data_IF_937341658947
#
_entry.id   IF_937341658947
#
_cell.length_a   1.000
_cell.length_b   1.000
_cell.length_c   1.000
_cell.angle_alpha   90.00
_cell.angle_beta   90.00
_cell.angle_gamma   90.00
#
_symmetry.space_group_name_H-M   'P 1'
#
loop_
_entity.id
_entity.type
_entity.pdbx_description
1 polymer ?
#
# COMPACT_ATOMS: atom_id res chain seq x y z
N UNK A 1 -14.66 -11.98 3.64
CA UNK A 1 -13.05 -12.18 3.80
C UNK A 1 -11.88 -11.08 3.78
N UNK A 2 -11.93 -9.75 3.81
CA UNK A 2 -11.34 -8.96 2.86
C UNK A 2 -10.52 -8.54 4.10
N UNK A 3 -9.15 -9.05 4.22
CA UNK A 3 -8.24 -8.77 4.90
C UNK A 3 -7.31 -8.63 3.91
N UNK A 4 -6.27 -7.39 4.07
CA UNK A 4 -5.11 -7.20 3.80
C UNK A 4 -4.10 -8.37 3.37
N UNK A 5 -3.81 -8.88 2.16
CA UNK A 5 -3.21 -10.21 2.12
C UNK A 5 -1.54 -9.64 2.27
N UNK A 6 -1.21 -10.07 3.18
CA UNK A 6 0.35 -9.70 3.46
C UNK A 6 0.76 -9.94 5.15
N UNK A 7 1.62 -10.12 5.85
CA UNK A 7 1.91 -9.76 7.33
C UNK A 7 2.40 -8.46 7.85
N UNK A 8 1.57 -7.26 7.24
CA UNK A 8 1.15 -5.69 7.63
C UNK A 8 2.46 -5.29 7.49
N UNK A 9 3.64 -5.86 7.17
CA UNK A 9 4.81 -4.76 7.29
C UNK A 9 4.46 -4.13 6.08
N UNK A 10 5.34 -2.86 6.97
CA UNK A 10 5.18 -1.57 6.16
C UNK A 10 5.90 -1.31 4.77
N UNK A 11 6.12 -0.99 3.05
CA UNK A 11 6.54 -0.96 2.56
C UNK A 11 6.03 0.80 2.12
N UNK A 12 7.36 0.51 1.41
CA UNK A 12 7.78 1.50 0.69
C UNK A 12 8.05 1.62 -1.02
N UNK A 13 7.20 2.16 -1.75
CA UNK A 13 7.57 1.97 -3.10
C UNK A 13 8.31 2.80 -3.79
N UNK A 14 9.25 2.92 -4.24
CA UNK A 14 9.91 4.04 -4.92
C UNK A 14 9.73 4.14 -6.76
N UNK A 15 9.42 4.79 -7.16
CA UNK A 15 9.29 4.91 -8.61
C UNK A 15 10.40 4.97 -9.09
N UNK A 16 11.11 4.35 -10.10
CA UNK A 16 12.38 5.38 -10.55
C UNK A 16 11.72 5.72 -12.22
N UNK A 17 13.10 6.59 -12.57
CA UNK A 17 12.15 7.25 -14.30
C UNK A 17 12.13 6.32 -15.15
N UNK A 18 12.13 4.66 -14.88
CA UNK A 18 11.70 4.10 -15.43
C UNK A 18 11.33 2.83 -15.14
N UNK A 19 10.19 1.91 -14.83
CA UNK A 19 9.68 0.70 -14.61
C UNK A 19 10.94 -0.18 -13.97
N UNK A 20 11.85 -0.07 -14.83
CA UNK A 20 12.68 -1.30 -14.26
C UNK A 20 14.18 -0.90 -12.91
N UNK A 21 13.74 0.55 -12.63
CA UNK A 21 14.60 1.41 -11.82
C UNK A 21 13.56 1.33 -10.67
N UNK A 22 12.20 1.00 -10.13
CA UNK A 22 11.39 0.43 -9.40
C UNK A 22 11.55 -0.05 -7.52
N UNK A 23 11.89 0.25 -7.10
CA UNK A 23 12.26 -0.33 -5.82
C UNK A 23 11.58 -0.59 -5.03
N UNK A 24 11.30 -1.61 -4.04
CA UNK A 24 10.33 -1.98 -2.99
C UNK A 24 11.34 -1.66 -1.75
N UNK A 25 11.25 -1.37 -0.73
CA UNK A 25 11.68 -1.47 0.40
C UNK A 25 10.79 -2.04 1.40
N UNK A 26 11.07 -3.22 2.04
CA UNK A 26 10.22 -3.59 3.24
C UNK A 26 10.82 -3.66 4.73
N UNK A 27 9.71 -2.95 5.87
CA UNK A 27 10.27 -2.90 7.00
C UNK A 27 10.57 -4.40 7.56
N UNK A 28 11.84 -5.18 8.30
CA UNK A 28 11.72 -5.85 8.48
C UNK A 28 12.01 -5.75 10.05
N UNK A 29 11.80 -6.86 10.65
CA UNK A 29 12.91 -6.93 12.02
C UNK A 29 14.08 -6.94 12.05
N UNK A 30 15.06 -7.15 11.14
CA UNK A 30 16.35 -7.01 10.98
C UNK A 30 17.09 -6.39 10.18
N UNK A 31 16.24 -5.13 9.99
CA UNK A 31 16.76 -4.38 9.13
C UNK A 31 15.34 -4.28 7.95
N UNK A 32 16.14 -3.00 7.17
CA UNK A 32 14.90 -2.80 5.63
C UNK A 32 15.52 -3.61 4.69
N UNK A 33 14.65 -4.49 3.69
CA UNK A 33 14.99 -5.79 2.72
C UNK A 33 14.63 -4.71 1.90
N UNK A 34 15.47 -4.70 0.71
CA UNK A 34 15.00 -4.16 -0.71
C UNK A 34 15.01 -5.20 -1.58
N UNK A 35 14.26 -5.06 -2.50
CA UNK A 35 13.62 -5.72 -3.78
C UNK A 35 13.15 -4.96 -4.98
N UNK A 36 14.12 -5.46 -5.94
CA UNK A 36 14.35 -4.89 -7.36
C UNK A 36 13.61 -5.82 -8.38
N UNK A 37 13.71 -6.75 -8.46
CA UNK A 37 13.36 -7.59 -9.23
C UNK A 37 11.70 -8.10 -9.72
N UNK A 38 11.77 -7.54 -11.18
CA UNK A 38 10.48 -7.59 -11.47
C UNK A 38 9.10 -7.91 -11.15
N UNK A 39 9.39 -9.18 -11.09
CA UNK A 39 8.31 -10.19 -10.32
C UNK A 39 7.83 -9.78 -9.27
N UNK A 40 8.64 -9.42 -8.34
CA UNK A 40 8.28 -8.63 -6.68
C UNK A 40 7.49 -7.28 -7.18
N UNK A 41 8.13 -6.71 -8.41
CA UNK A 41 8.09 -5.11 -8.11
C UNK A 41 6.61 -5.06 -9.14
N UNK A 42 5.94 -6.04 -9.70
CA UNK A 42 4.84 -6.01 -10.34
C UNK A 42 3.74 -6.90 -9.20
N UNK A 43 4.23 -7.73 -8.13
CA UNK A 43 3.14 -8.11 -7.21
C UNK A 43 3.02 -6.70 -6.53
N UNK A 44 3.55 -6.45 -6.10
CA UNK A 44 3.68 -5.16 -4.82
C UNK A 44 3.17 -4.01 -5.97
N UNK A 45 3.29 -3.76 -7.30
CA UNK A 45 1.88 -3.13 -7.71
C UNK A 45 0.71 -3.24 -8.14
N UNK A 46 0.48 -4.62 -7.80
CA UNK A 46 -1.19 -5.34 -8.12
C UNK A 46 -1.72 -4.78 -7.19
N UNK A 47 -1.28 -5.45 -5.38
CA UNK A 47 -1.38 -4.69 -3.95
C UNK A 47 -1.95 -3.69 -3.78
N UNK A 48 -0.84 -2.75 -4.45
CA UNK A 48 -1.16 -1.23 -4.39
C UNK A 48 -2.34 -0.58 -4.87
N UNK A 49 -2.37 -0.81 -6.26
CA UNK A 49 -3.51 -0.55 -7.19
C UNK A 49 -5.11 -1.21 -6.59
N UNK A 50 -4.80 -2.39 -5.90
CA UNK A 50 -5.88 -2.96 -5.03
C UNK A 50 -6.46 -2.28 -4.21
N UNK A 51 -5.18 -1.69 -3.19
CA UNK A 51 -5.25 -0.69 -1.83
C UNK A 51 -5.91 0.57 -2.65
N UNK A 52 -5.76 1.11 -3.39
CA UNK A 52 -6.14 2.27 -3.93
C UNK A 52 -7.33 2.19 -4.28
N UNK A 53 -7.93 1.20 -5.24
CA UNK A 53 -9.09 1.00 -5.81
C UNK A 53 -9.95 0.43 -4.34
N UNK A 54 -9.59 0.18 -3.70
CA UNK A 54 -10.56 -0.68 -2.32
C UNK A 54 -10.88 0.91 -1.41
N UNK A 55 -9.83 1.93 -1.33
CA UNK A 55 -9.64 2.80 -0.66
C UNK A 55 -11.08 3.58 -0.94
N UNK A 56 -11.19 4.41 0.41
CA UNK A 56 -12.04 5.86 0.29
C UNK A 56 -11.44 6.98 -0.04
N UNK A 57 -11.95 7.98 -0.87
CA UNK A 57 -11.78 8.90 -1.37
C UNK A 57 -12.03 10.02 0.16
N UNK A 58 -10.62 11.09 0.09
CA UNK A 58 -10.67 12.01 1.17
C UNK A 58 -11.69 12.47 1.62
N UNK A 59 -12.89 12.58 0.97
CA UNK A 59 -13.56 13.48 1.02
C UNK A 59 -14.87 12.87 1.71
N UNK A 60 -15.03 11.12 1.08
CA UNK A 60 -15.92 10.24 1.45
C UNK A 60 -15.77 9.75 3.12
N UNK A 61 -14.22 9.73 3.38
CA UNK A 61 -13.54 9.31 4.55
C UNK A 61 -14.13 10.36 5.56
N UNK A 62 -13.82 11.43 5.17
CA UNK A 62 -14.29 12.88 6.12
C UNK A 62 -15.77 12.60 6.47
N UNK A 63 -16.83 12.34 5.20
CA UNK A 63 -18.30 12.26 5.78
C UNK A 63 -18.29 11.47 6.16
N UNK A 64 -17.48 9.82 6.26
CA UNK A 64 -18.10 9.13 7.28
C UNK A 64 -17.57 9.57 8.76
N UNK A 65 -16.54 10.33 9.27
CA UNK A 65 -15.90 10.48 9.97
C UNK A 65 -16.72 11.67 10.97
N UNK A 66 -17.59 12.34 10.40
CA UNK A 66 -18.24 13.30 10.58
C UNK A 66 -19.71 12.68 11.09
N UNK A 67 -19.97 12.12 10.41
CA UNK A 67 -21.45 11.31 10.39
C UNK A 67 -21.25 10.12 11.74
N UNK A 68 -19.99 9.58 12.72
CA UNK A 68 -19.77 8.73 13.36
C UNK A 68 -19.63 9.53 14.53
N UNK A 69 -19.37 10.91 14.10
CA UNK A 69 -19.06 11.52 15.67
C UNK A 69 -20.26 12.43 15.63
N UNK A 70 -21.01 12.23 14.94
CA UNK A 70 -22.74 13.27 15.29
C UNK A 70 -23.44 11.55 15.76
N UNK A 71 -23.41 11.12 15.55
CA UNK A 71 -24.24 9.97 15.90
C UNK A 71 -23.61 9.46 17.60
N UNK A 72 -22.51 9.81 18.03
CA UNK A 72 -22.16 9.56 19.38
C UNK A 72 -22.47 10.18 20.46
#
# INVERSE_FOLDING_TARGET
>A
MGGFPGAGHALLYADGAVPRLDTVQLDSAHGPDFTHAEAQLTKHRSHLNWMDGAAMTSAASRDLIHKIAREL
#
